data_IF_856343281965
#
_entry.id   IF_856343281965
#
_cell.length_a   1.000
_cell.length_b   1.000
_cell.length_c   1.000
_cell.angle_alpha   90.00
_cell.angle_beta   90.00
_cell.angle_gamma   90.00
#
_symmetry.space_group_name_H-M   'P 1'
#
loop_
_entity.id
_entity.type
_entity.pdbx_description
1 polymer ?
#
# COMPACT_ATOMS: atom_id res chain seq x y z
N UNK A 1 18.41 1.97 -10.06
CA UNK A 1 18.77 2.92 -10.63
C UNK A 1 17.04 3.21 -9.71
N UNK A 2 16.91 4.38 -9.29
CA UNK A 2 15.21 4.92 -8.03
C UNK A 2 14.43 5.19 -9.39
N UNK A 3 14.15 4.32 -10.68
CA UNK A 3 13.71 5.17 -12.15
C UNK A 3 12.44 5.41 -12.20
N UNK A 4 11.65 4.45 -10.93
CA UNK A 4 10.41 4.07 -10.71
C UNK A 4 9.45 5.27 -9.64
N UNK A 5 10.21 6.40 -8.83
CA UNK A 5 9.63 7.52 -8.33
C UNK A 5 9.84 8.60 -8.99
N UNK A 6 9.12 9.30 -8.59
CA UNK A 6 7.58 8.98 -7.86
C UNK A 6 6.38 8.24 -8.56
N UNK A 7 6.05 7.29 -7.63
CA UNK A 7 4.94 5.99 -7.98
C UNK A 7 3.75 7.25 -7.83
N UNK A 8 2.47 7.27 -8.47
CA UNK A 8 1.56 7.77 -8.40
C UNK A 8 0.51 6.65 -8.62
N UNK A 9 -0.78 6.84 -7.49
CA UNK A 9 -1.61 5.59 -7.45
C UNK A 9 -3.06 6.40 -7.21
N UNK A 10 -3.91 5.31 -7.43
CA UNK A 10 -5.19 5.87 -6.74
C UNK A 10 -6.07 4.59 -6.75
N UNK A 11 -6.98 4.29 -5.78
CA UNK A 11 -8.39 3.20 -5.81
C UNK A 11 -8.87 3.32 -4.47
N UNK A 12 -10.07 2.44 -4.51
CA UNK A 12 -10.76 2.61 -3.40
C UNK A 12 -9.86 1.67 -2.60
N UNK A 13 -10.02 1.99 -0.78
CA UNK A 13 -9.72 1.60 0.18
C UNK A 13 -10.32 0.36 0.39
N UNK A 14 -10.05 -0.76 0.41
CA UNK A 14 -10.24 -2.06 0.73
C UNK A 14 -9.79 -2.17 2.76
N UNK A 15 -11.02 -3.31 2.89
CA UNK A 15 -11.00 -4.05 4.42
C UNK A 15 -9.59 -4.99 4.18
N UNK A 16 -8.51 -4.39 5.04
CA UNK A 16 -7.50 -5.94 5.28
C UNK A 16 -8.06 -6.46 6.48
N UNK A 17 -7.34 -7.65 6.96
CA UNK A 17 -7.35 -8.00 8.23
C UNK A 17 -7.47 -7.63 9.70
N UNK A 18 -6.89 -6.57 10.00
CA UNK A 18 -7.51 -5.52 10.73
C UNK A 18 -6.34 -5.40 11.93
N UNK A 19 -5.41 -6.14 11.64
CA UNK A 19 -4.01 -5.79 12.78
C UNK A 19 -3.67 -4.44 13.02
N UNK A 20 -3.65 -3.56 11.60
CA UNK A 20 -2.74 -2.35 12.19
C UNK A 20 -3.81 -1.45 13.02
N UNK A 21 -4.97 -1.43 12.77
CA UNK A 21 -5.54 -0.72 13.74
C UNK A 21 -5.80 -0.89 14.70
N UNK A 22 -6.50 -2.78 14.54
CA UNK A 22 -6.86 -2.96 16.07
C UNK A 22 -6.26 -3.60 17.24
N UNK A 23 -4.76 -3.90 16.62
CA UNK A 23 -4.08 -4.22 17.80
C UNK A 23 -2.47 -3.64 17.93
N UNK A 24 -2.86 -2.49 17.16
CA UNK A 24 -1.33 -1.44 17.27
C UNK A 24 -1.69 0.21 17.50
N UNK A 25 -3.17 0.27 17.27
CA UNK A 25 -3.61 2.02 17.52
C UNK A 25 -3.03 2.07 15.78
N UNK A 26 -2.40 2.05 14.97
CA UNK A 26 -2.41 2.10 13.89
C UNK A 26 -2.92 2.06 12.85
N UNK A 27 -3.84 2.80 12.42
CA UNK A 27 -4.54 2.20 11.16
C UNK A 27 -4.17 1.84 9.54
N UNK A 28 -4.11 0.88 8.84
CA UNK A 28 -3.54 0.94 7.88
C UNK A 28 -4.88 0.66 6.69
N UNK A 29 -4.80 1.60 5.64
CA UNK A 29 -5.47 1.68 4.28
C UNK A 29 -5.13 0.62 3.47
N UNK A 30 -5.66 -0.08 2.61
CA UNK A 30 -4.96 -0.98 1.73
C UNK A 30 -5.41 -0.69 0.46
N UNK A 31 -4.68 -1.03 -0.45
CA UNK A 31 -5.61 -1.04 -2.18
C UNK A 31 -6.22 -2.41 -2.47
N UNK A 32 -7.06 -2.37 -3.73
CA UNK A 32 -7.43 -3.57 -4.32
C UNK A 32 -6.13 -4.39 -4.68
N UNK A 33 -5.93 -5.70 -4.97
CA UNK A 33 -5.29 -6.56 -5.28
C UNK A 33 -4.74 -6.10 -6.79
N UNK A 34 -6.22 -4.89 -7.82
CA UNK A 34 -5.68 -4.79 -9.34
C UNK A 34 -4.95 -3.66 -9.66
N UNK A 35 -5.02 -2.81 -8.32
CA UNK A 35 -3.95 -1.53 -8.01
C UNK A 35 -2.72 -1.82 -7.71
N UNK A 36 -2.28 -2.69 -7.04
CA UNK A 36 -1.29 -3.56 -6.94
C UNK A 36 -0.78 -4.04 -8.02
N UNK A 37 -1.05 -4.90 -8.88
CA UNK A 37 -1.10 -5.36 -9.77
C UNK A 37 -0.24 -4.12 -10.67
N UNK A 38 -0.77 -3.01 -10.66
CA UNK A 38 -0.23 -1.73 -11.48
C UNK A 38 1.01 -1.34 -11.09
N UNK A 39 2.02 -1.76 -10.09
CA UNK A 39 3.16 -1.46 -9.23
C UNK A 39 4.48 -2.07 -10.21
N UNK A 40 5.36 -1.36 -10.92
CA UNK A 40 5.85 -2.00 -11.56
C UNK A 40 7.13 -3.03 -11.00
N UNK A 41 7.55 -4.14 -11.35
CA UNK A 41 7.54 -5.64 -10.57
C UNK A 41 9.09 -5.30 -10.15
N UNK A 42 9.56 -4.26 -10.60
CA UNK A 42 10.81 -3.72 -9.83
C UNK A 42 10.78 -2.97 -9.01
N UNK A 43 9.73 -2.83 -8.10
CA UNK A 43 9.61 -2.02 -6.78
C UNK A 43 9.64 -2.88 -5.81
N UNK A 44 10.84 -2.98 -4.92
CA UNK A 44 11.31 -4.17 -4.19
C UNK A 44 10.27 -3.97 -2.92
N UNK A 45 9.87 -5.49 -2.44
CA UNK A 45 9.24 -5.53 -1.15
C UNK A 45 9.88 -4.19 -0.02
N UNK A 46 9.47 -3.77 0.98
CA UNK A 46 9.51 -2.42 1.79
C UNK A 46 8.78 -1.74 2.24
N UNK A 47 9.38 -0.80 2.98
CA UNK A 47 8.21 0.78 3.37
C UNK A 47 9.01 1.18 2.66
N UNK A 48 8.25 2.26 2.60
CA UNK A 48 8.17 3.33 1.71
C UNK A 48 7.30 4.75 2.74
N UNK A 49 7.37 5.92 1.91
CA UNK A 49 7.17 7.14 2.09
C UNK A 49 6.55 7.66 0.99
N UNK A 50 5.68 9.27 1.45
CA UNK A 50 5.24 9.72 0.49
C UNK A 50 4.06 10.51 0.89
N UNK A 51 3.01 11.17 0.17
CA UNK A 51 1.86 11.74 0.24
C UNK A 51 0.55 10.96 -0.36
N UNK A 52 0.08 10.96 0.52
CA UNK A 52 -1.38 10.45 0.53
C UNK A 52 -2.77 11.58 0.45
N UNK A 53 -3.90 11.72 -0.11
CA UNK A 53 -5.15 11.90 0.78
C UNK A 53 -6.06 10.63 0.46
N UNK A 54 -7.56 11.25 1.16
CA UNK A 54 -8.92 10.43 1.14
C UNK A 54 -10.01 11.15 0.55
N UNK A 55 -10.87 10.94 -0.62
CA UNK A 55 -11.46 11.84 -1.24
C UNK A 55 -11.52 12.86 -1.24
N UNK A 56 -10.18 13.56 -1.84
CA UNK A 56 -9.95 15.24 -2.36
C UNK A 56 -9.67 16.03 -0.70
N UNK A 57 -9.77 15.13 0.34
CA UNK A 57 -9.11 15.49 1.32
C UNK A 57 -8.11 16.42 1.40
N UNK A 58 -7.17 16.68 2.53
CA UNK A 58 -6.33 17.16 2.78
C UNK A 58 -5.56 16.11 2.20
N UNK A 59 -3.99 16.54 1.24
CA UNK A 59 -2.82 15.72 1.57
C UNK A 59 -2.18 15.45 2.60
N UNK A 60 -1.93 14.48 3.24
CA UNK A 60 -1.05 14.37 4.42
C UNK A 60 0.42 13.21 4.32
N UNK A 61 1.52 13.35 5.10
CA UNK A 61 2.67 13.01 4.75
C UNK A 61 1.87 11.20 5.42
N UNK A 62 2.64 10.21 4.45
CA UNK A 62 2.25 8.57 4.74
C UNK A 62 3.75 7.80 4.20
N UNK A 63 3.21 6.71 4.86
CA UNK A 63 4.11 5.32 5.24
C UNK A 63 3.73 4.51 4.52
N UNK A 64 3.89 3.95 3.42
CA UNK A 64 3.52 2.43 2.63
C UNK A 64 4.35 1.29 2.94
N UNK A 65 3.28 0.32 3.23
CA UNK A 65 3.93 -1.15 3.13
C UNK A 65 4.25 -2.13 1.66
N UNK A 66 4.49 -2.02 1.06
CA UNK A 66 5.16 -3.11 0.28
C UNK A 66 4.95 -4.87 0.79
N UNK A 67 4.50 -5.77 0.56
CA UNK A 67 4.75 -7.16 1.16
C UNK A 67 4.24 -8.16 0.09
N UNK A 68 4.62 -9.03 0.96
CA UNK A 68 3.69 -10.37 -0.02
C UNK A 68 2.69 -11.26 1.20
N UNK A 69 1.61 -11.55 1.05
CA UNK A 69 0.61 -11.84 2.13
C UNK A 69 1.16 -13.85 2.31
N UNK A 70 1.57 -13.86 3.67
CA UNK A 70 1.84 -15.18 3.84
C UNK A 70 0.68 -16.09 3.97
N UNK A 71 -0.46 -15.55 4.74
CA UNK A 71 -1.51 -16.74 4.73
C UNK A 71 -2.39 -17.35 3.51
N UNK A 72 -1.95 -16.98 2.31
CA UNK A 72 -2.89 -17.12 1.24
C UNK A 72 -2.02 -17.99 0.22
N UNK A 73 -0.85 -18.67 0.37
CA UNK A 73 0.11 -18.95 -0.68
C UNK A 73 0.67 -18.23 -1.68
N UNK A 74 0.17 -17.15 -1.45
CA UNK A 74 0.32 -15.59 -2.59
C UNK A 74 1.11 -15.34 -2.87
N UNK A 75 1.86 -15.24 -3.53
CA UNK A 75 3.36 -14.49 -4.39
C UNK A 75 2.62 -13.45 -4.86
N UNK A 76 1.89 -12.58 -4.72
CA UNK A 76 1.15 -11.74 -5.11
C UNK A 76 1.55 -10.35 -4.19
N UNK A 77 2.01 -9.12 -4.46
CA UNK A 77 2.19 -7.97 -3.39
C UNK A 77 1.01 -7.54 -2.68
N UNK A 78 0.95 -6.77 -1.71
CA UNK A 78 -0.17 -6.02 -1.34
C UNK A 78 0.51 -4.72 -0.75
N UNK A 79 -0.14 -3.79 -0.28
CA UNK A 79 0.61 -2.31 -0.47
C UNK A 79 -0.84 -1.67 -0.03
#
# INVERSE_FOLDING_TARGET
MLTHFPFFTSGEIVRGFGRGSRELGIPTANFSLEVVKSLPAEVPLGIYYGWANVDNGEVYKMVMSIGTNPYYDNKEKSM
#
